data_IF_056844103776
#
_entry.id   IF_056844103776
#
_cell.length_a   1.000
_cell.length_b   1.000
_cell.length_c   1.000
_cell.angle_alpha   90.00
_cell.angle_beta   90.00
_cell.angle_gamma   90.00
#
_symmetry.space_group_name_H-M   'P 1'
#
loop_
_entity.id
_entity.type
_entity.pdbx_description
1 polymer ?
#
# COMPACT_ATOMS: atom_id res chain seq x y z
N UNK A 1 -7.07 -37.07 2.66
CA UNK A 1 -7.02 -36.39 3.73
C UNK A 1 -7.10 -34.91 3.17
N UNK A 2 -8.42 -34.37 4.22
CA UNK A 2 -8.96 -33.05 3.69
C UNK A 2 -7.54 -32.08 4.13
N UNK A 3 -6.73 -31.34 3.26
CA UNK A 3 -6.10 -30.26 3.33
C UNK A 3 -6.51 -29.25 4.32
N UNK A 4 -5.73 -28.75 5.37
CA UNK A 4 -6.17 -28.05 6.58
C UNK A 4 -6.74 -27.05 5.76
N UNK A 5 -7.47 -26.08 5.78
CA UNK A 5 -7.57 -24.24 5.22
C UNK A 5 -6.59 -23.41 6.11
N UNK A 6 -5.56 -23.37 5.28
CA UNK A 6 -4.51 -21.99 5.99
C UNK A 6 -4.73 -21.08 5.52
N UNK A 7 -5.04 -20.03 6.66
CA UNK A 7 -5.13 -18.53 6.00
C UNK A 7 -4.20 -17.74 7.20
N UNK A 8 -3.33 -17.02 6.65
CA UNK A 8 -2.53 -16.15 6.94
C UNK A 8 -2.88 -14.71 6.72
N UNK A 9 -2.35 -13.66 7.47
CA UNK A 9 -3.16 -11.92 7.39
C UNK A 9 -1.38 -11.75 8.17
N UNK A 10 -1.17 -10.48 7.20
CA UNK A 10 0.03 -9.63 7.79
C UNK A 10 -0.49 -8.23 7.33
N UNK A 11 -0.69 -7.34 8.74
CA UNK A 11 -0.32 -6.46 8.46
C UNK A 11 0.75 -5.35 8.29
N UNK A 12 0.09 -4.16 7.68
CA UNK A 12 1.35 -3.42 7.35
C UNK A 12 0.90 -2.25 7.43
N UNK A 13 2.27 -0.67 7.69
CA UNK A 13 1.80 0.27 7.68
C UNK A 13 2.98 1.22 6.64
N UNK A 14 2.75 2.13 6.03
CA UNK A 14 3.56 2.81 5.28
C UNK A 14 3.70 4.40 5.15
N UNK A 15 5.11 4.82 5.68
CA UNK A 15 5.02 6.25 5.79
C UNK A 15 5.52 6.78 4.78
N UNK A 16 5.41 7.99 3.87
CA UNK A 16 6.05 8.38 2.88
C UNK A 16 6.12 10.47 2.91
N UNK A 17 7.66 10.44 3.02
CA UNK A 17 8.05 11.80 2.68
C UNK A 17 7.94 12.03 1.31
N UNK A 18 7.59 13.23 1.04
CA UNK A 18 7.69 13.74 -0.54
C UNK A 18 8.54 15.39 -0.67
N UNK A 19 9.59 15.26 -1.42
CA UNK A 19 10.05 16.65 -0.90
C UNK A 19 9.76 17.38 -2.29
N UNK A 20 9.39 18.75 -2.62
CA UNK A 20 9.16 19.39 -4.07
C UNK A 20 10.04 20.26 -3.44
N UNK A 21 9.74 21.50 -4.76
CA UNK A 21 9.63 22.87 -5.02
C UNK A 21 8.73 23.52 -3.78
N UNK A 22 9.03 24.30 -2.98
CA UNK A 22 8.47 25.40 -2.20
C UNK A 22 7.63 25.89 -3.01
N UNK A 23 6.28 27.01 -3.23
CA UNK A 23 5.78 27.86 -4.08
C UNK A 23 5.68 29.04 -3.60
N UNK A 24 6.58 30.22 -3.21
CA UNK A 24 6.35 31.38 -2.98
C UNK A 24 5.01 31.82 -2.79
N UNK A 25 4.49 32.57 -1.67
CA UNK A 25 3.21 32.82 -1.55
C UNK A 25 1.98 31.87 -1.08
N UNK A 26 2.02 30.91 -1.49
CA UNK A 26 1.16 29.69 -1.02
C UNK A 26 1.61 28.86 -0.13
N UNK A 27 0.78 29.36 0.97
CA UNK A 27 1.08 28.48 2.39
C UNK A 27 0.66 26.70 2.08
N UNK A 28 -0.03 26.40 1.22
CA UNK A 28 -0.02 25.18 0.99
C UNK A 28 1.28 23.89 0.51
N UNK A 29 1.96 24.76 -0.77
CA UNK A 29 3.21 24.23 -0.73
C UNK A 29 4.48 24.47 -0.40
N UNK A 30 4.57 23.74 0.77
CA UNK A 30 5.42 23.93 2.14
C UNK A 30 6.98 23.36 1.58
N UNK A 31 7.08 22.74 0.29
CA UNK A 31 8.36 21.63 -0.28
C UNK A 31 8.26 20.24 0.46
N UNK A 32 7.33 20.19 1.30
CA UNK A 32 7.33 19.02 2.20
C UNK A 32 5.92 18.08 2.39
N UNK A 33 5.79 17.02 1.69
CA UNK A 33 4.42 16.45 2.24
C UNK A 33 4.32 14.77 2.74
N UNK A 34 3.71 14.64 3.49
CA UNK A 34 3.89 13.37 4.50
C UNK A 34 2.69 12.79 4.81
N UNK A 35 2.63 11.88 4.42
CA UNK A 35 1.31 10.69 4.27
C UNK A 35 1.55 9.66 4.65
N UNK A 36 0.80 8.42 5.97
CA UNK A 36 0.78 7.69 6.02
C UNK A 36 -0.70 6.23 6.32
N UNK A 37 -0.04 5.06 5.75
CA UNK A 37 -1.49 4.24 5.10
C UNK A 37 -0.99 3.32 6.17
N UNK A 38 -1.95 2.49 6.12
CA UNK A 38 -2.25 1.28 6.65
C UNK A 38 -2.59 0.24 5.69
N UNK A 39 -2.60 -1.24 6.04
CA UNK A 39 -2.69 -2.03 4.91
C UNK A 39 -2.73 -3.54 5.26
N UNK A 40 -3.27 -4.64 4.75
CA UNK A 40 -3.13 -6.02 5.24
C UNK A 40 -3.03 -6.74 4.05
N UNK A 41 -2.17 -7.66 4.12
CA UNK A 41 -2.27 -9.17 3.42
C UNK A 41 -2.75 -10.00 4.03
N UNK A 42 -3.32 -10.74 3.46
CA UNK A 42 -4.56 -12.21 2.92
C UNK A 42 -3.97 -13.27 2.74
N UNK A 43 -3.55 -14.45 2.69
CA UNK A 43 -3.33 -15.51 2.24
C UNK A 43 -3.97 -16.69 2.73
N UNK A 44 -4.78 -17.38 1.78
CA UNK A 44 -6.07 -18.37 2.03
C UNK A 44 -5.73 -19.48 1.55
N UNK A 45 -5.93 -20.49 1.89
CA UNK A 45 -5.10 -21.97 1.04
C UNK A 45 -6.62 -22.61 0.82
N UNK A 46 -7.16 -21.99 -0.62
CA UNK A 46 -8.49 -23.17 -0.95
C UNK A 46 -8.30 -24.66 -0.88
N UNK A 47 -7.48 -25.24 -1.57
CA UNK A 47 -7.37 -27.04 -1.76
C UNK A 47 -5.19 -27.13 -1.58
N UNK A 48 -5.04 -28.46 -1.65
CA UNK A 48 -3.62 -28.29 -1.54
C UNK A 48 -2.76 -28.00 -2.55
N UNK A 49 -3.66 -27.20 -3.41
CA UNK A 49 -2.53 -26.49 -4.30
C UNK A 49 -2.91 -25.46 -5.11
N UNK A 50 -3.89 -24.67 -3.94
CA UNK A 50 -4.63 -23.31 -4.19
C UNK A 50 -4.78 -22.35 -3.59
N UNK A 51 -4.12 -21.01 -3.95
CA UNK A 51 -4.02 -20.29 -2.80
C UNK A 51 -4.62 -19.18 -3.37
N UNK A 52 -5.74 -18.33 -2.48
CA UNK A 52 -5.99 -17.06 -2.87
C UNK A 52 -5.37 -15.86 -2.05
N UNK A 53 -4.63 -15.00 -2.77
CA UNK A 53 -3.84 -13.43 -1.97
C UNK A 53 -4.73 -12.32 -2.29
N UNK A 54 -5.16 -11.60 -1.40
CA UNK A 54 -5.74 -10.44 -1.31
C UNK A 54 -5.19 -9.88 -0.82
N UNK A 55 -5.51 -8.32 -0.77
CA UNK A 55 -4.34 -7.03 -0.30
C UNK A 55 -5.77 -6.02 -0.33
N UNK A 56 -5.45 -4.95 1.23
CA UNK A 56 -6.23 -4.41 1.43
C UNK A 56 -5.73 -3.32 1.55
N UNK A 57 -5.90 -2.26 0.79
CA UNK A 57 -5.26 -0.77 0.77
C UNK A 57 -3.58 -0.71 0.20
N UNK A 58 -3.82 -1.23 -0.87
CA UNK A 58 -2.77 -1.81 -1.57
C UNK A 58 -1.60 -0.13 -2.11
N UNK A 59 -0.18 -0.09 -2.13
CA UNK A 59 0.47 0.79 -1.65
C UNK A 59 0.14 1.59 -3.51
N UNK A 60 -0.26 0.86 -4.17
CA UNK A 60 0.23 0.84 -5.84
C UNK A 60 -0.36 2.29 -6.46
N UNK A 61 -1.09 3.22 -5.55
CA UNK A 61 -1.65 4.32 -6.44
C UNK A 61 -0.45 5.83 -6.61
N UNK A 62 0.68 5.36 -6.67
CA UNK A 62 1.22 6.28 -7.21
C UNK A 62 2.43 5.65 -8.80
N UNK A 63 1.52 5.56 -9.63
CA UNK A 63 1.50 6.51 -11.01
C UNK A 63 1.32 7.73 -11.02
N UNK A 64 2.94 8.65 -10.54
CA UNK A 64 2.71 9.86 -10.97
C UNK A 64 3.35 9.55 -12.43
N UNK A 65 1.92 10.13 -13.34
CA UNK A 65 2.59 10.17 -14.23
C UNK A 65 3.69 11.33 -14.34
N UNK A 66 4.77 11.17 -14.92
CA UNK A 66 5.22 12.26 -15.09
C UNK A 66 5.16 13.11 -16.76
N UNK A 67 5.25 14.66 -15.73
CA UNK A 67 4.26 15.36 -17.18
C UNK A 67 5.60 15.77 -17.85
N UNK A 68 4.67 15.25 -19.63
CA UNK A 68 5.86 15.21 -20.81
C UNK A 68 5.65 16.66 -20.78
#
# INVERSE_FOLDING_TARGET
IKAPRRVELLPYSLAKTRHFPEEPGNPFATGVDNDVALGLDGKIGLSSDLTLDLTVNPDFGQVEADPS
#
